data_IF_917327757445
#
_entry.id   IF_917327757445
#
_cell.length_a   1.000
_cell.length_b   1.000
_cell.length_c   1.000
_cell.angle_alpha   90.00
_cell.angle_beta   90.00
_cell.angle_gamma   90.00
#
_symmetry.space_group_name_H-M   'P 1'
#
loop_
_entity.id
_entity.type
_entity.pdbx_description
1 polymer ?
#
# COMPACT_ATOMS: atom_id res chain seq x y z
N UNK A 1 8.80 -14.52 -26.04
CA UNK A 1 9.13 -15.28 -25.68
C UNK A 1 7.51 -15.36 -24.74
N UNK A 2 6.57 -16.45 -25.59
CA UNK A 2 5.56 -17.15 -25.17
C UNK A 2 5.41 -17.53 -23.74
N UNK A 3 4.77 -16.98 -22.49
CA UNK A 3 4.58 -17.32 -21.39
C UNK A 3 3.60 -18.62 -21.32
N UNK A 4 3.83 -19.36 -21.54
CA UNK A 4 2.47 -20.43 -21.05
C UNK A 4 1.77 -20.18 -19.86
N UNK A 5 0.60 -19.39 -19.58
CA UNK A 5 0.11 -19.79 -18.50
C UNK A 5 -1.04 -20.89 -18.07
N UNK A 6 -0.79 -21.47 -17.40
CA UNK A 6 -1.60 -22.94 -16.97
C UNK A 6 -2.93 -22.66 -16.85
N UNK A 7 -3.64 -23.89 -17.59
CA UNK A 7 -5.46 -23.86 -17.39
C UNK A 7 -5.93 -23.20 -16.73
N UNK A 8 -5.35 -23.53 -15.55
CA UNK A 8 -6.12 -23.25 -13.85
C UNK A 8 -5.79 -21.43 -13.78
N UNK A 9 -4.88 -21.06 -14.04
CA UNK A 9 -4.37 -19.87 -13.48
C UNK A 9 -5.52 -18.59 -14.80
N UNK A 10 -5.78 -19.19 -15.68
CA UNK A 10 -6.61 -18.74 -16.79
C UNK A 10 -8.43 -18.97 -16.78
N UNK A 11 -8.39 -20.17 -15.81
CA UNK A 11 -9.80 -20.15 -15.54
C UNK A 11 -10.45 -19.16 -14.30
N UNK A 12 -9.54 -19.29 -13.12
CA UNK A 12 -9.20 -18.80 -11.89
C UNK A 12 -9.31 -17.23 -12.37
N UNK A 13 -8.55 -16.54 -13.22
CA UNK A 13 -8.87 -15.25 -13.33
C UNK A 13 -10.18 -15.25 -14.08
N UNK A 14 -10.59 -15.50 -15.08
CA UNK A 14 -11.55 -15.59 -16.08
C UNK A 14 -13.23 -15.48 -14.83
N UNK A 15 -13.31 -16.53 -13.63
CA UNK A 15 -13.72 -17.17 -13.10
C UNK A 15 -13.93 -15.40 -11.56
N UNK A 16 -12.69 -15.19 -11.90
CA UNK A 16 -12.55 -14.42 -10.82
C UNK A 16 -13.09 -12.70 -11.12
N UNK A 17 -12.91 -12.59 -12.39
CA UNK A 17 -13.08 -10.88 -13.07
C UNK A 17 -14.25 -11.25 -13.91
N UNK A 18 -14.66 -11.97 -14.44
CA UNK A 18 -15.36 -12.51 -15.96
C UNK A 18 -14.96 -11.84 -16.92
N UNK A 19 -13.88 -11.66 -17.05
CA UNK A 19 -12.56 -11.41 -18.19
C UNK A 19 -12.16 -13.10 -18.90
N UNK A 20 -12.98 -13.17 -19.93
CA UNK A 20 -11.89 -13.91 -21.25
C UNK A 20 -10.84 -14.43 -21.79
N UNK A 21 -10.51 -12.78 -21.93
CA UNK A 21 -9.27 -12.22 -22.24
C UNK A 21 -7.97 -11.76 -21.06
N UNK A 22 -7.11 -13.11 -21.39
CA UNK A 22 -6.25 -13.14 -20.03
C UNK A 22 -5.73 -11.95 -19.79
N UNK A 23 -5.18 -10.86 -20.77
CA UNK A 23 -4.12 -10.18 -20.27
C UNK A 23 -5.30 -8.54 -19.91
N UNK A 24 -6.67 -8.77 -20.52
CA UNK A 24 -7.78 -7.98 -19.70
C UNK A 24 -7.89 -8.55 -17.82
N UNK A 25 -8.24 -9.76 -18.19
CA UNK A 25 -8.16 -10.36 -16.79
C UNK A 25 -7.09 -10.57 -15.46
N UNK A 26 -5.30 -10.29 -16.31
CA UNK A 26 -5.03 -9.81 -15.71
C UNK A 26 -4.26 -8.52 -15.17
N UNK A 27 -4.91 -7.36 -15.86
CA UNK A 27 -5.19 -5.91 -15.10
C UNK A 27 -6.26 -5.62 -14.65
N UNK A 28 -7.23 -6.22 -14.83
CA UNK A 28 -8.45 -5.87 -13.43
C UNK A 28 -7.70 -6.73 -12.40
N UNK A 29 -7.18 -7.91 -12.46
CA UNK A 29 -6.89 -8.53 -10.92
C UNK A 29 -5.61 -7.40 -10.53
N UNK A 30 -5.08 -7.07 -10.87
CA UNK A 30 -3.72 -6.56 -10.21
C UNK A 30 -4.26 -5.18 -10.28
N UNK A 31 -4.77 -4.06 -10.74
CA UNK A 31 -5.68 -2.96 -10.65
C UNK A 31 -6.42 -3.05 -9.22
N UNK A 32 -7.34 -4.36 -9.25
CA UNK A 32 -8.21 -4.92 -8.10
C UNK A 32 -6.92 -5.00 -6.43
N UNK A 33 -6.06 -5.58 -6.81
CA UNK A 33 -4.89 -5.84 -5.95
C UNK A 33 -4.59 -4.68 -5.33
N UNK A 34 -3.98 -3.55 -6.45
CA UNK A 34 -3.26 -1.97 -5.72
C UNK A 34 -3.99 -1.64 -5.51
N UNK A 35 -5.58 -1.37 -5.53
CA UNK A 35 -6.28 -0.79 -4.47
C UNK A 35 -6.73 -1.07 -3.00
N UNK A 36 -6.94 -2.81 -3.05
CA UNK A 36 -6.97 -3.10 -1.82
C UNK A 36 -5.78 -3.69 -1.20
N UNK A 37 -4.70 -3.43 -1.12
CA UNK A 37 -3.83 -2.60 -0.29
C UNK A 37 -3.38 -1.35 -0.41
N UNK A 38 -4.08 -0.65 -1.10
CA UNK A 38 -3.59 1.11 -0.50
C UNK A 38 -4.75 1.51 0.29
N UNK A 39 -5.46 0.53 0.09
CA UNK A 39 -6.96 0.79 0.91
C UNK A 39 -6.52 -0.06 2.46
N UNK A 40 -5.67 -1.28 3.11
CA UNK A 40 -5.21 -1.31 4.12
C UNK A 40 -4.14 -0.60 4.24
N UNK A 41 -3.04 0.05 3.68
CA UNK A 41 -2.57 1.04 3.87
C UNK A 41 -3.11 2.36 4.51
N UNK A 42 -3.92 2.95 3.82
CA UNK A 42 -4.77 3.77 4.00
C UNK A 42 -5.55 3.83 6.11
N UNK A 43 -6.26 3.07 6.11
CA UNK A 43 -6.88 2.47 7.07
C UNK A 43 -5.56 2.60 8.19
N UNK A 44 -4.16 1.92 8.05
CA UNK A 44 -3.07 1.64 9.16
C UNK A 44 -2.62 3.41 9.15
N UNK A 45 -2.65 4.10 8.09
CA UNK A 45 -1.46 5.28 8.22
C UNK A 45 -3.06 6.46 9.19
N UNK A 46 -4.19 6.08 9.32
CA UNK A 46 -5.34 6.64 9.98
C UNK A 46 -4.73 6.13 11.45
N UNK A 47 -4.26 5.33 11.83
CA UNK A 47 -4.66 4.90 13.08
C UNK A 47 -3.23 5.99 13.99
N UNK A 48 -2.23 5.80 12.91
CA UNK A 48 -1.25 6.77 13.25
C UNK A 48 -1.49 8.08 13.43
N UNK A 49 -1.94 8.45 12.52
CA UNK A 49 -2.24 10.10 12.31
C UNK A 49 -3.30 10.33 13.71
N UNK A 50 -4.55 9.47 14.06
CA UNK A 50 -5.34 9.47 14.96
C UNK A 50 -3.94 9.54 16.87
N UNK A 51 -3.61 8.75 16.35
CA UNK A 51 -2.76 8.75 18.05
C UNK A 51 -1.88 9.46 18.25
N UNK A 52 -1.09 10.11 17.29
CA UNK A 52 -0.46 11.41 17.18
C UNK A 52 -0.87 12.71 17.04
N UNK A 53 -2.23 12.43 16.40
CA UNK A 53 -2.93 13.75 16.33
C UNK A 53 -2.36 14.54 15.47
N UNK A 54 -1.79 14.14 14.35
CA UNK A 54 -0.64 15.00 13.35
C UNK A 54 -1.02 13.98 11.86
N UNK A 55 0.34 14.71 10.88
CA UNK A 55 0.35 14.03 9.79
C UNK A 55 1.79 13.61 10.14
N UNK A 56 2.12 12.69 8.95
CA UNK A 56 3.08 11.95 8.94
C UNK A 56 4.53 12.99 8.94
N UNK A 57 4.24 14.00 7.83
CA UNK A 57 4.88 14.84 7.68
C UNK A 57 5.52 15.95 8.92
N UNK A 58 4.71 16.59 9.52
CA UNK A 58 4.51 16.95 10.66
C UNK A 58 5.01 16.33 11.84
N UNK A 59 5.02 15.04 12.28
CA UNK A 59 5.11 14.16 12.81
C UNK A 59 6.76 13.62 12.84
N UNK A 60 7.56 13.80 11.41
CA UNK A 60 8.72 13.52 11.15
C UNK A 60 9.71 14.93 11.33
N UNK A 61 9.31 15.94 11.13
CA UNK A 61 9.27 17.20 11.01
C UNK A 61 9.81 17.26 13.03
N UNK A 62 8.89 16.99 13.62
CA UNK A 62 8.76 17.01 14.91
C UNK A 62 10.34 16.19 15.31
N UNK A 63 10.50 15.04 14.77
CA UNK A 63 10.78 13.86 15.12
C UNK A 63 11.98 14.30 15.00
N UNK A 64 12.45 14.79 13.81
CA UNK A 64 14.20 15.71 13.57
C UNK A 64 14.51 16.74 14.18
N UNK A 65 13.61 17.46 15.10
CA UNK A 65 13.65 18.35 16.13
C UNK A 65 13.89 18.03 17.15
N UNK A 66 13.77 16.65 17.88
CA UNK A 66 13.66 16.09 19.25
C UNK A 66 12.61 16.26 19.81
N UNK A 67 11.47 16.62 18.89
CA UNK A 67 10.18 17.21 19.77
C UNK A 67 8.97 16.14 20.08
N UNK A 68 9.28 15.03 19.58
CA UNK A 68 8.08 14.12 20.30
C UNK A 68 8.45 13.41 21.49
N UNK A 69 7.56 13.80 22.20
CA UNK A 69 7.37 13.15 23.80
C UNK A 69 7.83 11.37 23.55
N UNK A 70 8.81 11.53 24.64
CA UNK A 70 9.22 9.90 24.14
C UNK A 70 9.85 8.88 23.29
N UNK A 71 10.47 10.21 22.29
CA UNK A 71 11.01 9.92 21.30
C UNK A 71 11.99 8.58 21.34
N UNK A 72 12.82 8.34 22.56
CA UNK A 72 13.56 7.49 22.48
C UNK A 72 13.12 6.18 23.19
N UNK A 73 11.79 6.06 23.13
CA UNK A 73 11.10 4.73 23.52
C UNK A 73 11.23 3.63 22.85
N UNK A 74 10.74 2.75 22.68
CA UNK A 74 10.73 1.84 21.71
C UNK A 74 9.35 1.67 20.92
N UNK A 75 8.31 2.06 21.93
CA UNK A 75 6.95 2.36 21.14
C UNK A 75 7.32 3.15 20.24
N UNK A 76 7.72 4.60 20.50
CA UNK A 76 8.05 5.59 19.51
C UNK A 76 8.31 5.44 18.32
N UNK A 77 9.72 5.08 18.57
CA UNK A 77 10.19 4.96 17.39
C UNK A 77 9.96 3.38 16.06
N UNK A 78 9.58 2.32 16.80
CA UNK A 78 8.67 1.34 16.01
C UNK A 78 7.59 2.18 15.40
N UNK A 79 6.62 2.95 15.91
CA UNK A 79 5.54 3.72 14.77
C UNK A 79 6.25 4.67 14.27
N UNK A 80 7.02 5.00 14.40
CA UNK A 80 7.65 6.10 13.33
C UNK A 80 8.18 4.83 12.30
N UNK A 81 8.82 4.26 12.60
CA UNK A 81 9.68 3.05 11.66
C UNK A 81 8.17 2.07 10.89
N UNK A 82 7.25 2.03 11.55
CA UNK A 82 6.35 1.43 10.44
C UNK A 82 5.26 2.66 9.68
N UNK A 83 5.15 3.55 10.49
CA UNK A 83 4.48 4.42 9.96
C UNK A 83 5.37 5.23 8.31
N UNK A 84 6.62 5.28 8.36
CA UNK A 84 7.40 5.99 7.38
C UNK A 84 7.30 4.62 6.04
N UNK A 85 7.32 3.08 6.86
CA UNK A 85 7.90 2.20 5.85
C UNK A 85 5.68 1.97 5.17
N UNK A 86 4.53 2.91 5.85
CA UNK A 86 3.95 2.71 5.44
C UNK A 86 3.60 3.90 3.92
N UNK A 87 3.91 5.25 4.50
CA UNK A 87 4.23 6.04 3.30
C UNK A 87 4.31 5.38 2.23
N UNK A 88 6.10 5.47 2.53
CA UNK A 88 6.83 4.58 1.25
C UNK A 88 6.01 3.27 0.33
N UNK A 89 5.32 2.52 1.01
CA UNK A 89 4.86 1.71 0.30
C UNK A 89 3.12 2.30 -0.47
N UNK A 90 2.87 3.61 0.21
CA UNK A 90 1.90 3.80 -0.50
C UNK A 90 2.15 4.56 -1.64
N UNK A 91 3.35 5.36 -1.69
CA UNK A 91 3.14 5.84 -2.58
C UNK A 91 3.98 5.05 -4.09
N UNK A 92 4.78 4.06 -3.69
CA UNK A 92 5.20 2.82 -4.58
C UNK A 92 3.88 2.63 -5.29
N UNK A 93 3.11 2.04 -4.77
CA UNK A 93 1.61 1.85 -5.11
C UNK A 93 0.78 2.39 -6.32
N UNK A 94 0.77 3.67 -5.64
CA UNK A 94 -0.22 4.83 -6.30
C UNK A 94 1.08 5.34 -7.06
N UNK A 95 2.17 5.29 -7.71
CA UNK A 95 3.14 4.90 -8.89
C UNK A 95 2.62 3.95 -9.93
N UNK A 96 2.56 2.59 -9.46
CA UNK A 96 2.18 1.59 -9.84
C UNK A 96 0.24 1.50 -10.29
N UNK A 97 -0.37 2.03 -9.74
CA UNK A 97 -1.94 2.23 -9.80
C UNK A 97 -2.20 3.34 -11.79
N UNK A 98 -0.95 3.86 -11.64
CA UNK A 98 -1.34 5.01 -12.70
C UNK A 98 -0.95 4.32 -13.97
N UNK A 99 -0.43 3.00 -13.92
CA UNK A 99 -0.24 1.93 -15.07
C UNK A 99 -1.45 1.35 -15.49
N UNK A 100 -2.41 1.30 -14.79
CA UNK A 100 -3.58 0.75 -15.20
C UNK A 100 -4.85 2.22 -15.53
N UNK A 101 -4.52 2.75 -15.27
CA UNK A 101 -5.63 3.89 -16.08
C UNK A 101 -5.48 4.04 -17.90
#
# INVERSE_FOLDING_TARGET
MAIGVSKSTLKALTDLTGEVVFERALNVTLKDSIEHRLGKIKKNLNIYQKNYDMKFDDFKMLWNLGKIKNQSSYEVEKDFLEWEGLVMRKDKLEELSKWFI
#
